data_IF_730120853189
#
_entry.id   IF_730120853189
#
_cell.length_a   1.000
_cell.length_b   1.000
_cell.length_c   1.000
_cell.angle_alpha   90.00
_cell.angle_beta   90.00
_cell.angle_gamma   90.00
#
_symmetry.space_group_name_H-M   'P 1'
#
loop_
_entity.id
_entity.type
_entity.pdbx_description
1 polymer ?
#
# COMPACT_ATOMS: atom_id res chain seq x y z
N UNK A 1 -19.23 10.07 1.23
CA UNK A 1 -18.84 8.41 1.32
C UNK A 1 -19.00 7.69 2.57
N UNK A 2 -19.51 6.75 3.06
CA UNK A 2 -19.68 6.33 4.49
C UNK A 2 -18.50 4.59 4.27
N UNK A 3 -18.20 4.92 5.59
CA UNK A 3 -17.34 3.66 5.84
C UNK A 3 -18.48 2.28 6.12
N UNK A 4 -18.57 1.36 4.75
CA UNK A 4 -19.50 0.49 4.25
C UNK A 4 -19.39 -0.79 5.26
N UNK A 5 -17.93 -0.98 5.41
CA UNK A 5 -17.74 -1.85 6.03
C UNK A 5 -17.42 -2.29 7.45
N UNK A 6 -16.71 -0.93 8.67
CA UNK A 6 -17.27 -0.97 10.12
C UNK A 6 -18.16 -2.05 10.31
N UNK A 7 -17.94 -2.64 10.93
CA UNK A 7 -18.75 -3.90 11.38
C UNK A 7 -18.92 -3.19 12.77
N UNK A 8 -20.63 -3.49 13.03
CA UNK A 8 -21.56 -3.02 13.89
C UNK A 8 -21.45 -3.99 15.21
N UNK A 9 -20.81 -4.58 15.22
CA UNK A 9 -20.01 -5.69 16.25
C UNK A 9 -18.25 -5.52 16.60
N UNK A 10 -17.62 -5.18 17.34
CA UNK A 10 -16.46 -4.87 17.83
C UNK A 10 -16.04 -6.83 17.36
N UNK A 11 -16.86 -7.78 18.04
CA UNK A 11 -16.32 -9.07 18.10
C UNK A 11 -16.10 -9.52 16.52
N UNK A 12 -17.28 -8.88 15.56
CA UNK A 12 -16.66 -9.76 14.31
C UNK A 12 -15.42 -8.88 13.97
N UNK A 13 -14.59 -8.26 14.10
CA UNK A 13 -13.59 -7.68 13.93
C UNK A 13 -12.49 -8.50 13.69
N UNK A 14 -12.62 -10.00 14.28
CA UNK A 14 -12.11 -11.33 14.56
C UNK A 14 -10.64 -10.85 15.07
N UNK A 15 -10.01 -10.32 16.02
CA UNK A 15 -9.26 -9.60 16.54
C UNK A 15 -8.95 -9.40 18.11
N UNK A 16 -8.14 -9.98 18.83
CA UNK A 16 -7.67 -9.65 20.27
C UNK A 16 -8.30 -8.57 20.97
N UNK A 17 -7.66 -7.12 19.92
CA UNK A 17 -8.32 -6.23 20.08
C UNK A 17 -8.62 -5.45 18.80
N UNK A 18 -9.93 -5.15 19.21
CA UNK A 18 -10.68 -4.80 18.35
C UNK A 18 -10.38 -3.09 17.62
N UNK A 19 -10.32 -2.66 16.62
CA UNK A 19 -10.09 -1.69 16.28
C UNK A 19 -10.67 -0.71 16.10
N UNK A 20 -10.73 0.77 17.00
CA UNK A 20 -11.75 1.87 16.64
C UNK A 20 -12.01 2.56 15.40
N UNK A 21 -13.16 2.79 15.35
CA UNK A 21 -13.80 3.43 13.92
C UNK A 21 -12.84 4.28 13.24
N UNK A 22 -12.14 5.16 14.02
CA UNK A 22 -10.89 6.24 13.68
C UNK A 22 -9.75 5.15 12.95
N UNK A 23 -9.51 4.26 13.52
CA UNK A 23 -8.24 3.24 13.34
C UNK A 23 -8.47 2.63 11.96
N UNK A 24 -9.73 1.99 12.13
CA UNK A 24 -10.28 1.11 10.62
C UNK A 24 -10.37 2.53 9.25
N UNK A 25 -11.19 3.50 9.59
CA UNK A 25 -10.71 4.59 8.63
C UNK A 25 -9.46 5.15 8.02
N UNK A 26 -8.54 4.82 9.18
CA UNK A 26 -7.36 4.71 8.31
C UNK A 26 -6.35 3.89 8.06
N UNK A 27 -6.41 2.78 7.87
CA UNK A 27 -6.31 1.68 7.11
C UNK A 27 -6.09 1.43 5.52
N UNK A 28 -4.59 1.76 5.24
CA UNK A 28 -4.59 1.60 3.91
C UNK A 28 -5.74 0.77 3.42
N UNK A 29 -5.57 1.48 2.06
CA UNK A 29 -6.99 0.50 0.96
C UNK A 29 -6.42 -0.09 0.32
N UNK A 30 -6.09 -1.44 0.76
CA UNK A 30 -5.72 -2.56 0.38
C UNK A 30 -6.62 -3.72 -0.52
N UNK A 31 -6.39 -4.53 -1.46
CA UNK A 31 -7.00 -5.33 -1.70
C UNK A 31 -6.92 -6.65 -0.65
N UNK A 32 -7.98 -7.63 -0.57
CA UNK A 32 -8.05 -8.91 -0.17
C UNK A 32 -6.89 -9.46 -1.11
N UNK A 33 -6.88 -9.27 -2.13
CA UNK A 33 -5.68 -10.45 -2.66
C UNK A 33 -4.39 -9.89 -2.02
N UNK A 34 -4.01 -8.60 -1.73
CA UNK A 34 -2.55 -8.44 -1.04
C UNK A 34 -2.53 -9.23 0.29
N UNK A 35 -3.31 -9.24 0.96
CA UNK A 35 -3.31 -10.44 2.52
C UNK A 35 -3.16 -12.10 1.55
N UNK A 36 -4.26 -12.01 0.76
CA UNK A 36 -4.74 -13.31 0.87
C UNK A 36 -3.29 -14.01 -0.47
N UNK A 37 -2.41 -13.03 -0.93
CA UNK A 37 -0.65 -13.51 -1.41
C UNK A 37 -0.28 -13.48 -0.21
N UNK A 38 -0.21 -13.01 0.81
CA UNK A 38 0.95 -13.42 2.05
C UNK A 38 1.28 -11.94 2.16
N UNK A 39 1.30 -11.06 1.11
CA UNK A 39 2.10 -9.32 1.84
C UNK A 39 1.29 -9.28 3.54
N UNK A 40 2.49 -8.11 4.05
CA UNK A 40 1.76 -7.35 5.33
C UNK A 40 2.80 -6.26 4.90
N UNK A 41 1.65 -4.68 4.66
CA UNK A 41 2.24 -3.64 4.65
C UNK A 41 2.90 -3.73 6.44
N UNK A 42 4.00 -3.01 6.43
CA UNK A 42 4.96 -3.13 7.28
C UNK A 42 4.83 -1.52 7.64
N UNK A 43 5.37 -0.68 6.60
CA UNK A 43 5.40 0.79 6.63
C UNK A 43 4.71 1.12 5.46
N UNK A 44 3.83 2.62 5.14
CA UNK A 44 3.51 3.20 6.83
C UNK A 44 2.22 2.29 7.15
N UNK A 45 1.64 2.63 8.77
CA UNK A 45 0.75 1.93 9.35
C UNK A 45 -0.63 2.47 8.71
N UNK A 46 -0.50 3.81 7.69
CA UNK A 46 -1.78 4.72 7.45
C UNK A 46 -1.72 4.73 5.95
N UNK A 47 -3.48 4.98 5.88
CA UNK A 47 -3.46 5.08 4.44
C UNK A 47 -3.35 6.49 3.63
N UNK A 48 -2.98 7.88 4.45
CA UNK A 48 -2.65 8.19 4.11
C UNK A 48 -1.45 9.49 4.70
N UNK A 49 -0.10 9.72 4.18
CA UNK A 49 0.94 9.81 4.53
C UNK A 49 1.73 11.16 4.33
N UNK A 50 2.57 11.82 4.49
CA UNK A 50 3.06 12.90 3.95
C UNK A 50 4.48 12.71 4.12
N UNK A 51 5.59 13.10 3.11
CA UNK A 51 6.90 12.60 3.41
C UNK A 51 7.70 14.47 2.62
N UNK A 52 8.64 14.55 3.11
CA UNK A 52 9.65 16.18 2.97
C UNK A 52 10.40 14.93 1.40
N UNK A 53 10.14 14.72 0.02
CA UNK A 53 10.96 14.14 -0.71
C UNK A 53 10.83 12.96 -1.24
N UNK A 54 11.05 11.91 -0.79
CA UNK A 54 11.22 10.44 -1.12
C UNK A 54 10.35 9.43 -0.07
N UNK A 55 9.70 8.57 -1.05
CA UNK A 55 8.21 7.82 -0.06
C UNK A 55 9.01 6.70 -0.02
N UNK A 56 9.09 6.35 0.88
CA UNK A 56 9.54 4.40 1.66
C UNK A 56 8.72 4.05 2.16
N UNK A 57 8.21 2.69 1.70
CA UNK A 57 7.38 1.72 2.37
C UNK A 57 8.06 0.28 2.19
N UNK A 58 7.45 -0.41 3.20
CA UNK A 58 8.16 -1.83 3.73
C UNK A 58 7.02 -2.89 3.83
N UNK A 59 7.00 -3.80 3.05
CA UNK A 59 6.16 -4.46 2.65
C UNK A 59 7.15 -6.46 3.12
N UNK A 60 6.28 -6.93 4.39
CA UNK A 60 6.46 -8.21 3.95
C UNK A 60 5.82 -8.98 3.49
N UNK A 61 6.48 -10.22 3.11
CA UNK A 61 6.34 -11.18 1.72
C UNK A 61 6.49 -12.60 2.01
N UNK A 62 5.65 -13.45 2.69
CA UNK A 62 5.52 -14.57 2.86
C UNK A 62 5.50 -15.53 2.02
N UNK A 63 4.92 -15.48 0.82
CA UNK A 63 4.88 -16.06 -0.04
C UNK A 63 6.13 -16.36 -1.62
N UNK A 64 7.15 -15.06 -1.24
CA UNK A 64 8.29 -15.23 -2.10
C UNK A 64 7.72 -14.53 -3.63
N UNK A 65 6.55 -14.00 -3.78
CA UNK A 65 5.75 -13.21 -4.87
C UNK A 65 6.82 -11.95 -5.32
N UNK A 66 6.44 -11.88 -6.45
CA UNK A 66 7.61 -10.64 -6.94
C UNK A 66 6.19 -8.89 -7.14
N UNK A 67 6.64 -8.00 -6.78
CA UNK A 67 6.27 -7.15 -6.60
C UNK A 67 6.63 -6.01 -7.63
N UNK A 68 5.82 -5.19 -8.06
CA UNK A 68 5.79 -3.69 -8.57
C UNK A 68 5.30 -2.95 -8.22
N UNK A 69 6.01 -1.25 -7.83
CA UNK A 69 5.48 -0.49 -7.73
C UNK A 69 5.60 1.20 -8.37
N UNK A 70 4.27 1.58 -8.75
CA UNK A 70 4.55 3.28 -9.51
C UNK A 70 4.25 4.21 -8.31
N UNK A 71 4.56 5.30 -8.50
CA UNK A 71 3.56 6.21 -7.86
C UNK A 71 2.91 7.22 -9.00
N UNK A 72 1.50 7.54 -9.38
CA UNK A 72 0.97 8.10 -10.47
C UNK A 72 0.28 9.54 -9.48
N UNK A 73 0.92 10.25 -10.42
CA UNK A 73 0.11 11.68 -9.90
C UNK A 73 -1.68 12.01 -9.80
N UNK A 74 -1.84 12.09 -8.99
CA UNK A 74 -3.31 12.77 -8.61
C UNK A 74 -3.84 13.57 -9.72
N UNK A 75 -3.27 14.71 -9.80
CA UNK A 75 -3.33 15.86 -10.76
C UNK A 75 -3.26 15.70 -12.60
N UNK A 76 -2.51 14.33 -12.56
CA UNK A 76 -2.28 14.13 -13.76
C UNK A 76 -1.16 14.20 -14.77
N UNK A 77 -0.27 13.41 -14.88
CA UNK A 77 1.00 13.61 -15.53
C UNK A 77 1.61 12.30 -15.70
N UNK A 78 2.94 12.40 -16.03
CA UNK A 78 3.75 10.63 -16.48
C UNK A 78 3.94 9.89 -14.54
N UNK A 79 3.42 8.43 -15.27
CA UNK A 79 3.53 7.68 -13.54
C UNK A 79 5.31 7.31 -13.47
N UNK A 80 5.59 7.32 -12.39
CA UNK A 80 6.96 7.05 -11.89
C UNK A 80 6.71 5.50 -11.21
N UNK A 81 8.64 4.99 -11.61
CA UNK A 81 8.12 3.63 -11.42
C UNK A 81 9.11 3.73 -10.36
N UNK A 82 8.64 3.00 -8.98
CA UNK A 82 9.30 2.95 -7.50
C UNK A 82 10.56 1.84 -7.54
N UNK A 83 11.50 1.86 -7.24
CA UNK A 83 12.38 0.84 -7.10
C UNK A 83 12.44 -0.35 -6.32
N UNK A 84 11.97 -1.39 -6.06
CA UNK A 84 11.65 -2.24 -5.14
C UNK A 84 12.82 -3.33 -5.16
N UNK A 85 13.26 -3.52 -3.57
CA UNK A 85 14.51 -4.38 -3.54
C UNK A 85 14.21 -5.48 -2.10
N UNK A 86 14.66 -6.42 -2.16
CA UNK A 86 14.46 -7.54 -1.51
C UNK A 86 14.17 -8.83 -1.64
N UNK A 87 13.05 -9.91 -0.61
CA UNK A 87 12.81 -10.70 -1.12
C UNK A 87 11.73 -11.09 -0.14
N UNK A 88 12.09 -11.50 1.27
CA UNK A 88 11.04 -11.91 2.42
C UNK A 88 10.50 -10.27 2.72
N UNK A 89 11.29 -9.48 2.87
CA UNK A 89 10.39 -7.88 3.14
C UNK A 89 11.29 -7.28 2.24
N UNK A 90 10.17 -6.45 1.38
CA UNK A 90 10.45 -5.56 0.10
C UNK A 90 10.15 -4.14 0.76
N UNK A 91 12.03 -3.86 0.59
CA UNK A 91 12.13 -1.74 0.55
C UNK A 91 11.40 -1.64 -0.36
N UNK A 92 10.33 -0.48 -0.38
CA UNK A 92 9.92 -0.03 -1.79
C UNK A 92 10.05 1.79 -1.44
N UNK A 93 10.96 2.25 -3.00
CA UNK A 93 11.27 3.65 -2.57
C UNK A 93 11.22 4.19 -3.65
N UNK A 94 10.08 5.15 -3.63
CA UNK A 94 9.77 6.15 -5.38
C UNK A 94 10.52 7.44 -4.47
N UNK A 95 11.86 7.81 -5.29
CA UNK A 95 12.23 9.11 -5.52
C UNK A 95 12.10 9.91 -6.42
N UNK A 96 12.94 11.60 -6.55
CA UNK A 96 12.55 12.00 -7.39
C UNK A 96 11.48 12.63 -7.33
N UNK A 97 10.26 12.71 -6.48
CA UNK A 97 9.00 13.37 -7.17
C UNK A 97 8.84 14.89 -6.62
N UNK A 98 8.17 15.30 -7.59
CA UNK A 98 7.88 16.54 -7.10
C UNK A 98 6.80 16.59 -6.10
N UNK A 99 6.45 17.84 -5.69
CA UNK A 99 5.85 17.82 -4.59
C UNK A 99 4.15 17.94 -5.42
N UNK A 100 3.07 17.22 -4.87
CA UNK A 100 2.02 16.94 -4.99
C UNK A 100 1.33 15.73 -4.55
N UNK A 101 -0.05 15.52 -4.64
CA UNK A 101 -0.02 14.30 -4.35
C UNK A 101 -0.34 12.84 -5.00
N UNK A 102 -0.04 12.08 -4.58
CA UNK A 102 0.38 10.55 -5.55
C UNK A 102 -0.51 9.24 -5.09
N UNK A 103 -1.20 8.89 -6.05
CA UNK A 103 -1.44 7.31 -5.33
C UNK A 103 0.06 5.88 -6.04
N UNK A 104 0.46 5.67 -4.70
CA UNK A 104 1.27 4.26 -4.88
C UNK A 104 0.68 3.13 -5.09
N UNK A 105 0.78 2.99 -6.14
CA UNK A 105 0.02 1.63 -6.67
C UNK A 105 1.51 0.45 -6.54
N UNK A 106 0.38 -0.64 -5.96
CA UNK A 106 1.19 -2.21 -5.60
C UNK A 106 0.80 -3.08 -6.17
N UNK A 107 1.58 -3.75 -7.60
CA UNK A 107 1.10 -4.87 -8.26
C UNK A 107 1.88 -6.21 -8.14
N UNK A 108 1.51 -7.20 -8.03
CA UNK A 108 2.06 -8.27 -8.06
C UNK A 108 1.80 -9.29 -8.98
N UNK A 109 2.98 -10.95 -8.52
CA UNK A 109 2.52 -11.57 -9.85
C UNK A 109 3.51 -12.74 -8.95
N UNK A 110 2.86 -14.02 -8.86
CA UNK A 110 4.05 -15.11 -8.83
C UNK A 110 5.24 -15.35 -9.80
N UNK A 111 4.93 -14.53 -10.71
CA UNK A 111 6.26 -14.78 -11.79
C UNK A 111 6.63 -13.57 -12.12
N UNK A 112 8.46 -13.77 -12.36
CA UNK A 112 9.26 -13.09 -12.24
C UNK A 112 8.60 -11.84 -12.91
N UNK A 113 8.00 -12.47 -14.43
CA UNK A 113 7.94 -11.91 -15.82
C UNK A 113 6.96 -11.62 -16.09
N UNK A 114 5.90 -11.05 -16.49
CA UNK A 114 4.97 -11.03 -17.14
C UNK A 114 3.68 -10.44 -16.91
N UNK A 115 2.63 -10.63 -16.32
CA UNK A 115 0.73 -9.82 -15.95
C UNK A 115 1.51 -9.51 -14.41
N UNK A 116 0.97 -8.50 -13.76
CA UNK A 116 1.25 -7.93 -12.51
C UNK A 116 -0.39 -7.55 -12.04
N UNK A 117 -0.80 -7.82 -11.31
CA UNK A 117 -2.01 -7.21 -10.86
C UNK A 117 -2.11 -6.43 -9.72
N UNK A 118 -2.85 -5.27 -9.52
CA UNK A 118 -2.43 -4.13 -8.86
C UNK A 118 -3.44 -5.05 -7.70
N UNK A 119 -2.90 -4.76 -6.22
CA UNK A 119 -2.95 -5.60 -5.28
C UNK A 119 -3.50 -4.47 -4.17
N UNK A 120 -2.89 -3.08 -4.41
CA UNK A 120 -3.32 -1.76 -3.01
C UNK A 120 -2.89 -0.67 -3.65
N UNK A 121 -2.97 0.47 -2.84
CA UNK A 121 -2.53 1.47 -3.31
C UNK A 121 -2.69 2.43 -2.00
N UNK A 122 -1.94 3.71 -2.11
CA UNK A 122 -1.42 4.53 -0.82
C UNK A 122 -1.41 5.76 -1.21
N UNK A 123 -2.11 6.64 -0.35
CA UNK A 123 -2.04 8.00 -0.99
C UNK A 123 -0.97 8.99 0.11
N UNK A 124 -0.02 9.66 -0.78
CA UNK A 124 1.24 9.96 -0.61
C UNK A 124 0.85 11.96 -1.02
N UNK A 125 1.24 12.60 0.40
CA UNK A 125 1.56 13.88 -0.03
C UNK A 125 2.77 14.41 0.15
N UNK A 126 3.61 14.59 -1.22
CA UNK A 126 4.99 15.16 -1.20
C UNK A 126 4.66 16.80 -1.11
N UNK A 127 5.96 17.07 -0.11
CA UNK A 127 6.02 18.30 -0.34
C UNK A 127 7.66 18.91 -0.57
#
# INVERSE_FOLDING_TARGET
>A
MGITHYPEDDAWQLRDAPLSRGEFTRQPMMQPSFFAQGFTLLEPTRSQITVDGDVDLRVGNRKGHHMLAKAVPMAGGAEERCDVRGAEELAIRCGGLASGTYNIQLYSSPEAVGTFWMVGELQVNVR
#
